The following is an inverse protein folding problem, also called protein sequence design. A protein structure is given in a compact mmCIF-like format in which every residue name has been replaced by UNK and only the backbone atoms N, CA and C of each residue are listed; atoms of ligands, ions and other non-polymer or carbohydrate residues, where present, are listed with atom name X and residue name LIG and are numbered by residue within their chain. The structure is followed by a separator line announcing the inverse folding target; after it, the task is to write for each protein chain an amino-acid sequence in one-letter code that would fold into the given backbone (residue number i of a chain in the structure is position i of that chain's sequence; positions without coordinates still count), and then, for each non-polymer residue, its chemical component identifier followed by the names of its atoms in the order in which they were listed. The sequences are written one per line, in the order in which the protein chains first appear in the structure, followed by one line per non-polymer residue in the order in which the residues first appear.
data_IF_759155780257
#
_entry.id   IF_759155780257
#
_cell.length_a   1.000
_cell.length_b   1.000
_cell.length_c   1.000
_cell.angle_alpha   90.00
_cell.angle_beta   90.00
_cell.angle_gamma   90.00
#
_symmetry.space_group_name_H-M   'P 1'
#
loop_
_entity.id
_entity.type
_entity.pdbx_description
1 polymer ?
#
# COMPACT_ATOMS: atom_id res chain seq x y z
N UNK A 1 21.43 -4.57 -7.11
CA UNK A 1 20.73 -3.51 -6.35
C UNK A 1 20.23 -2.14 -7.57
N UNK A 2 21.77 -1.93 -8.21
CA UNK A 2 21.87 -1.15 -9.43
C UNK A 2 20.69 -1.66 -10.46
N UNK A 3 21.06 -2.70 -11.31
CA UNK A 3 19.83 -3.38 -11.98
C UNK A 3 18.59 -3.78 -11.73
N UNK A 4 18.56 -3.65 -10.97
CA UNK A 4 16.93 -3.63 -9.80
C UNK A 4 16.20 -2.34 -9.76
N UNK A 5 17.62 -1.16 -9.46
CA UNK A 5 16.56 0.28 -9.33
C UNK A 5 16.44 0.95 -11.06
N UNK A 6 17.11 -0.24 -11.92
CA UNK A 6 16.53 0.24 -13.37
C UNK A 6 15.58 -0.40 -13.91
N UNK A 7 15.23 -1.50 -13.55
CA UNK A 7 13.95 -1.85 -13.98
C UNK A 7 13.11 -1.09 -13.06
N UNK A 8 13.16 -1.12 -12.10
CA UNK A 8 12.20 -0.40 -11.07
C UNK A 8 11.80 1.16 -11.79
N UNK A 9 12.87 1.47 -12.16
CA UNK A 9 12.51 3.01 -13.13
C UNK A 9 11.79 2.82 -14.73
N UNK A 10 12.59 1.91 -14.98
CA UNK A 10 11.77 1.33 -15.98
C UNK A 10 10.28 1.08 -16.21
N UNK A 11 10.11 0.39 -15.18
CA UNK A 11 8.52 -0.33 -15.34
C UNK A 11 7.34 1.07 -14.64
N UNK A 12 8.10 2.15 -13.73
CA UNK A 12 7.68 3.28 -13.07
C UNK A 12 7.18 3.96 -14.19
N UNK A 13 8.29 4.00 -14.86
CA UNK A 13 8.19 5.09 -16.40
C UNK A 13 6.99 5.01 -17.24
N UNK A 14 6.72 3.25 -17.50
CA UNK A 14 5.63 2.76 -18.36
C UNK A 14 5.00 2.83 -17.96
N UNK A 15 4.33 2.65 -16.74
CA UNK A 15 2.98 3.24 -16.09
C UNK A 15 3.13 4.48 -15.88
N UNK A 16 3.43 5.32 -15.25
CA UNK A 16 3.30 6.56 -15.60
C UNK A 16 2.94 7.21 -16.75
N UNK A 17 3.26 7.02 -18.15
CA UNK A 17 2.83 7.15 -19.32
C UNK A 17 1.15 6.27 -19.59
N UNK A 18 1.09 5.08 -18.72
CA UNK A 18 -0.12 5.20 -18.75
C UNK A 18 -1.18 5.39 -17.77
N UNK A 19 -0.81 5.80 -16.76
CA UNK A 19 -1.63 6.58 -15.89
C UNK A 19 -1.79 8.06 -16.28
N UNK A 20 -1.31 9.26 -16.99
CA UNK A 20 -1.04 10.01 -17.40
C UNK A 20 -2.29 9.97 -18.79
N UNK A 21 -2.35 8.80 -19.32
CA UNK A 21 -3.52 9.14 -20.44
C UNK A 21 -4.49 9.57 -20.00
N UNK A 22 -5.36 8.92 -18.48
CA UNK A 22 -6.54 9.64 -18.23
C UNK A 22 -7.98 9.20 -18.77
N UNK A 23 -7.45 7.87 -19.40
CA UNK A 23 -8.26 6.92 -19.79
C UNK A 23 -9.99 6.86 -19.37
N UNK A 24 -10.91 6.69 -20.02
CA UNK A 24 -12.05 7.05 -19.28
C UNK A 24 -12.04 5.78 -18.60
N UNK A 25 -11.39 4.58 -18.55
CA UNK A 25 -11.55 3.41 -17.63
C UNK A 25 -10.57 3.16 -16.66
N UNK A 26 -9.89 4.44 -16.89
CA UNK A 26 -8.78 4.30 -15.26
C UNK A 26 -9.35 4.26 -14.05
N UNK A 27 -10.30 4.74 -13.93
CA UNK A 27 -10.99 4.37 -12.38
C UNK A 27 -11.45 3.21 -12.39
N UNK A 28 -11.80 2.33 -13.27
CA UNK A 28 -12.49 0.83 -12.86
C UNK A 28 -11.14 -0.06 -13.11
N UNK A 29 -10.19 0.46 -14.12
CA UNK A 29 -8.71 -0.44 -14.00
C UNK A 29 -8.19 -0.25 -11.99
N UNK A 30 -7.84 0.87 -11.91
CA UNK A 30 -7.53 1.30 -10.24
C UNK A 30 -8.70 0.67 -9.38
N UNK A 31 -9.87 0.99 -9.35
CA UNK A 31 -10.72 -0.29 -8.64
C UNK A 31 -10.63 -1.83 -8.33
N UNK A 32 -10.06 -2.60 -9.98
CA UNK A 32 -9.85 -3.60 -9.81
C UNK A 32 -8.49 -4.28 -9.64
N UNK A 33 -7.61 -3.61 -9.05
CA UNK A 33 -6.21 -3.30 -8.97
C UNK A 33 -6.26 -3.73 -7.19
N UNK A 34 -7.43 -2.55 -6.92
CA UNK A 34 -7.59 -2.45 -5.33
C UNK A 34 -8.72 -4.05 -4.39
N UNK A 35 -9.48 -4.21 -5.16
CA UNK A 35 -9.73 -5.22 -5.05
C UNK A 35 -8.79 -6.66 -5.14
N UNK A 36 -7.67 -6.73 -6.30
CA UNK A 36 -6.59 -7.97 -5.66
C UNK A 36 -5.88 -7.68 -4.91
N UNK A 37 -5.69 -5.86 -4.34
CA UNK A 37 -4.51 -5.67 -3.11
C UNK A 37 -5.32 -6.88 -1.89
N UNK A 38 -7.03 -5.72 -1.95
CA UNK A 38 -7.75 -6.47 -1.00
C UNK A 38 -7.71 -7.84 -0.85
N UNK A 39 -7.89 -8.37 -1.34
CA UNK A 39 -7.74 -10.00 -1.54
C UNK A 39 -6.46 -10.77 -0.62
N UNK A 40 -5.50 -9.97 -1.37
CA UNK A 40 -4.08 -10.19 -0.93
C UNK A 40 -3.92 -10.54 0.89
N UNK A 41 -4.75 -8.78 0.83
CA UNK A 41 -4.68 -8.22 2.60
C UNK A 41 -5.33 -9.46 3.29
N UNK A 42 -6.37 -9.92 2.78
CA UNK A 42 -6.84 -10.71 3.30
C UNK A 42 -7.07 -11.81 3.69
N UNK A 43 -6.01 -12.54 2.57
CA UNK A 43 -5.28 -13.94 2.31
C UNK A 43 -3.99 -13.70 3.91
N UNK A 44 -3.52 -12.60 3.74
CA UNK A 44 -2.43 -12.37 4.65
C UNK A 44 -3.04 -12.08 6.23
N UNK A 45 -4.20 -11.76 6.43
CA UNK A 45 -4.68 -11.81 8.02
C UNK A 45 -5.33 -13.36 7.83
N UNK A 46 -5.02 -14.11 7.12
CA UNK A 46 -5.60 -15.51 7.64
C UNK A 46 -7.43 -16.04 7.34
N UNK A 47 -7.79 -14.95 6.70
CA UNK A 47 -9.09 -15.29 6.26
C UNK A 47 -9.46 -15.57 4.53
N UNK A 48 -10.73 -16.20 4.64
CA UNK A 48 -10.82 -17.32 3.40
C UNK A 48 -11.67 -16.47 2.53
N UNK A 49 -12.37 -15.11 2.80
CA UNK A 49 -12.94 -14.21 1.81
C UNK A 49 -12.42 -14.08 0.36
N UNK A 50 -12.67 -14.38 -1.21
CA UNK A 50 -12.01 -14.20 -1.98
C UNK A 50 -12.82 -12.71 -2.33
N UNK A 51 -12.27 -12.67 -3.91
CA UNK A 51 -12.52 -11.36 -4.79
C UNK A 51 -14.21 -11.50 -4.64
N UNK A 52 -14.63 -12.10 -5.07
CA UNK A 52 -16.07 -12.18 -5.53
C UNK A 52 -16.61 -11.47 -4.05
N UNK A 53 -16.65 -12.42 -2.85
CA UNK A 53 -16.88 -12.62 -1.31
C UNK A 53 -17.05 -11.28 -1.00
N UNK A 54 -15.39 -10.79 -1.10
CA UNK A 54 -15.43 -9.11 -1.00
C UNK A 54 -16.19 -8.16 -1.71
N UNK A 55 -16.45 -8.49 -2.95
CA UNK A 55 -17.38 -7.30 -3.87
C UNK A 55 -18.83 -7.02 -3.51
N UNK A 56 -19.23 -8.70 -3.29
CA UNK A 56 -20.79 -8.96 -2.47
C UNK A 56 -21.00 -8.07 -1.35
N UNK A 57 -19.97 -8.47 -0.19
CA UNK A 57 -20.13 -7.59 1.40
C UNK A 57 -19.89 -6.22 0.87
N UNK A 58 -19.35 -5.39 0.26
CA UNK A 58 -18.81 -4.14 0.02
C UNK A 58 -20.08 -3.43 -0.70
N UNK A 59 -21.02 -3.91 -1.80
CA UNK A 59 -22.03 -3.91 -3.11
C UNK A 59 -23.38 -4.01 -2.47
N UNK A 60 -23.49 -4.76 -1.41
CA UNK A 60 -24.42 -5.40 -0.51
C UNK A 60 -25.21 -4.23 0.66
N UNK A 61 -23.92 -3.73 0.84
CA UNK A 61 -23.93 -3.35 2.02
C UNK A 61 -24.93 -1.97 1.87
N UNK A 62 -25.70 -1.18 2.66
CA UNK A 62 -26.57 0.06 2.57
C UNK A 62 -25.35 1.19 2.44
N UNK A 63 -25.66 1.78 1.27
CA UNK A 63 -24.73 3.09 0.96
C UNK A 63 -24.45 3.96 2.63
N UNK A 64 -23.54 4.41 3.45
CA UNK A 64 -23.59 4.60 4.22
C UNK A 64 -23.25 4.37 6.06
N UNK A 65 -23.53 2.83 5.76
CA UNK A 65 -23.58 1.89 6.36
C UNK A 65 -21.91 0.99 6.79
N UNK A 66 -21.08 1.93 6.70
CA UNK A 66 -19.40 1.29 6.48
C UNK A 66 -19.36 0.47 7.75
N UNK A 67 -20.20 0.51 8.43
CA UNK A 67 -19.75 -0.28 9.83
C UNK A 67 -20.26 -1.73 10.11
N UNK A 68 -21.36 -2.07 8.23
CA UNK A 68 -21.81 -3.31 8.73
C UNK A 68 -21.12 -4.47 7.33
N UNK A 69 -20.31 -3.32 6.67
CA UNK A 69 -19.25 -4.41 5.70
C UNK A 69 -18.71 -5.59 6.32
N UNK A 70 -18.27 -5.70 7.83
CA UNK A 70 -17.49 -6.48 8.79
C UNK A 70 -15.91 -6.78 8.26
N UNK A 71 -15.44 -7.29 8.94
CA UNK A 71 -13.90 -6.91 9.00
C UNK A 71 -12.81 -7.36 7.49
N UNK A 72 -13.41 -8.00 6.75
CA UNK A 72 -12.94 -8.49 5.59
C UNK A 72 -12.90 -7.26 4.61
N UNK A 73 -14.47 -6.35 4.54
CA UNK A 73 -15.23 -5.67 3.83
C UNK A 73 -14.14 -4.28 4.11
N UNK A 74 -13.97 -3.45 5.45
CA UNK A 74 -13.13 -3.31 5.93
C UNK A 74 -11.54 -2.87 5.04
N UNK A 75 -11.38 -4.01 4.67
CA UNK A 75 -9.94 -3.82 4.44
C UNK A 75 -10.07 -3.57 3.00
N UNK A 76 -10.82 -4.15 2.11
CA UNK A 76 -11.44 -3.47 1.05
C UNK A 76 -11.93 -2.08 0.61
N UNK A 77 -12.37 -1.47 1.85
CA UNK A 77 -12.48 -0.06 2.21
C UNK A 77 -11.04 0.69 1.82
N UNK A 78 -10.19 0.12 2.74
CA UNK A 78 -8.80 1.00 2.55
C UNK A 78 -8.39 0.93 1.24
N UNK A 79 -8.36 -0.22 0.82
CA UNK A 79 -7.80 0.07 -0.80
C UNK A 79 -8.74 0.78 -1.74
N UNK A 80 -9.83 0.97 -1.54
CA UNK A 80 -10.84 1.59 -2.30
C UNK A 80 -10.76 2.92 -2.42
N UNK A 81 -10.37 3.73 -0.93
CA UNK A 81 -9.77 4.89 -0.37
C UNK A 81 -8.51 4.88 -1.72
N UNK A 82 -7.81 4.37 -1.51
CA UNK A 82 -6.18 4.39 -1.78
C UNK A 82 -6.83 5.04 -3.62
N UNK A 83 -7.33 3.84 -4.24
CA UNK A 83 -7.55 4.03 -5.97
C UNK A 83 -8.63 5.23 -6.01
N UNK A 84 -9.79 5.75 -4.91
CA UNK A 84 -10.57 6.60 -5.49
C UNK A 84 -10.46 8.38 -5.22
N UNK A 85 -9.75 8.42 -3.80
CA UNK A 85 -9.34 9.69 -3.25
C UNK A 85 -8.28 10.23 -4.03
N UNK A 86 -8.24 11.77 -4.09
CA UNK A 86 -7.22 12.41 -4.97
C UNK A 86 -5.95 12.19 -4.38
N UNK A 87 -4.94 12.06 -4.97
CA UNK A 87 -3.83 11.74 -3.95
C UNK A 87 -3.08 12.88 -2.47
N UNK A 88 -3.32 14.09 -3.25
CA UNK A 88 -3.24 15.07 -2.00
C UNK A 88 -3.83 14.67 -0.76
N UNK A 89 -4.79 13.94 -0.82
CA UNK A 89 -6.13 13.51 0.57
C UNK A 89 -5.64 12.49 1.32
N UNK A 90 -4.39 11.75 0.69
CA UNK A 90 -4.59 9.95 0.80
C UNK A 90 -3.46 10.35 2.02
N UNK A 91 -2.68 11.34 2.38
CA UNK A 91 -1.59 11.41 3.56
C UNK A 91 -2.07 12.76 4.56
N UNK A 92 -3.24 12.64 4.63
CA UNK A 92 -3.75 13.53 5.45
C UNK A 92 -3.90 12.83 7.05
N UNK A 93 -4.22 13.33 8.39
CA UNK A 93 -4.70 12.82 9.38
C UNK A 93 -6.02 12.22 9.34
N UNK A 94 -7.11 12.38 8.95
CA UNK A 94 -8.25 11.71 8.50
C UNK A 94 -8.64 11.00 7.73
N UNK A 95 -7.50 10.64 6.50
CA UNK A 95 -7.70 10.00 5.50
C UNK A 95 -6.53 8.75 6.62
N UNK A 96 -5.43 9.01 6.76
CA UNK A 96 -4.67 7.92 8.00
C UNK A 96 -4.90 6.77 8.86
N UNK A 97 -5.79 7.73 10.11
CA UNK A 97 -6.86 7.39 11.17
C UNK A 97 -7.97 6.72 10.52
N UNK A 98 -8.61 7.04 8.89
CA UNK A 98 -9.65 5.86 8.37
C UNK A 98 -9.04 4.52 8.32
N UNK A 99 -7.70 4.52 7.24
CA UNK A 99 -7.14 3.50 7.04
C UNK A 99 -6.62 3.07 7.93
N UNK A 100 -5.80 3.03 9.29
CA UNK A 100 -5.24 2.59 10.33
C UNK A 100 -6.76 1.93 10.99
N UNK A 101 -7.78 2.58 10.83
CA UNK A 101 -8.54 1.56 11.64
C UNK A 101 -9.55 0.68 10.40
N UNK A 102 -9.50 0.85 9.37
CA UNK A 102 -9.84 -0.32 7.97
C UNK A 102 -8.72 -1.27 8.43
N UNK A 103 -7.43 -1.65 8.69
CA UNK A 103 -6.46 -2.19 8.45
C UNK A 103 -6.44 -3.05 9.84
N UNK A 104 -7.28 -2.80 10.78
CA UNK A 104 -7.10 -3.37 11.81
C UNK A 104 -6.28 -2.69 13.27
N UNK A 105 -5.77 -1.37 12.95
CA UNK A 105 -4.95 -0.65 13.50
C UNK A 105 -5.64 0.26 14.71
N UNK A 106 -6.70 0.12 14.76
CA UNK A 106 -7.69 1.43 15.66
C UNK A 106 -6.53 1.86 17.31
N UNK A 107 -6.46 3.46 17.46
CA UNK A 107 -6.39 3.24 18.68
C UNK A 107 -4.93 4.15 18.91
N UNK A 108 -3.97 4.42 18.19
CA UNK A 108 -3.32 5.39 18.10
C UNK A 108 -3.01 6.74 16.93
N UNK A 109 -3.56 7.23 17.60
CA UNK A 109 -4.09 8.75 17.65
C UNK A 109 -2.17 9.79 16.85
N UNK A 110 -1.68 9.27 18.00
CA UNK A 110 0.04 9.92 18.15
C UNK A 110 0.51 9.13 17.31
N UNK A 111 0.48 8.13 16.06
CA UNK A 111 1.61 7.65 15.33
C UNK A 111 0.84 7.83 14.38
N UNK A 112 -0.50 8.37 13.66
CA UNK A 112 -0.77 8.78 12.84
C UNK A 112 -0.49 10.35 12.70
N UNK A 113 -0.47 10.77 13.79
CA UNK A 113 0.37 12.45 13.63
C UNK A 113 1.66 12.46 13.50
N UNK A 114 2.15 11.64 14.04
CA UNK A 114 3.84 11.06 13.50
C UNK A 114 3.91 11.24 12.43
N UNK A 115 3.30 9.71 11.54
CA UNK A 115 3.32 9.91 10.06
C UNK A 115 2.85 10.84 9.78
N UNK A 116 2.03 11.80 9.47
CA UNK A 116 1.65 13.25 8.80
C UNK A 116 2.97 13.86 8.40
N UNK A 117 3.27 13.81 9.49
CA UNK A 117 5.02 15.00 10.10
C UNK A 117 6.09 14.34 9.57
N UNK A 118 6.04 13.26 9.43
CA UNK A 118 7.47 12.28 8.59
C UNK A 118 7.35 12.52 7.21
N UNK A 119 5.89 12.04 6.28
CA UNK A 119 5.96 12.63 5.31
C UNK A 119 5.25 14.19 4.74
N UNK A 120 5.27 14.80 5.51
CA UNK A 120 5.63 16.44 5.03
C UNK A 120 7.43 16.70 4.61
N UNK A 121 8.18 15.99 5.69
CA UNK A 121 9.81 16.70 5.24
C UNK A 121 10.23 15.80 4.23
N UNK A 122 9.50 14.50 3.80
CA UNK A 122 9.82 13.48 2.91
C UNK A 122 9.78 13.72 1.66
N UNK A 123 8.26 14.05 1.30
CA UNK A 123 8.13 15.05 0.19
C UNK A 123 8.19 15.91 -0.72
N UNK A 124 9.55 16.55 -0.02
CA UNK A 124 9.95 18.02 -0.40
C UNK A 124 11.70 17.12 -1.39
N UNK A 125 12.17 15.97 -0.66
CA UNK A 125 13.85 15.38 -1.02
C UNK A 125 14.03 14.58 -1.47
N UNK A 126 12.92 13.87 -1.08
CA UNK A 126 13.37 12.59 -1.39
C UNK A 126 12.94 12.01 -2.80
N UNK A 127 13.69 10.86 -3.10
CA UNK A 127 13.76 10.01 -4.65
C UNK A 127 12.63 8.83 -4.35
N UNK A 128 12.06 7.94 -5.52
CA UNK A 128 11.99 6.61 -5.35
C UNK A 128 11.81 6.18 -4.02
N UNK A 129 13.13 5.51 -4.18
CA UNK A 129 13.54 4.53 -3.56
C UNK A 129 13.07 4.82 -2.10
N UNK A 130 13.51 5.85 -2.00
CA UNK A 130 13.57 5.96 -0.44
C UNK A 130 11.92 6.70 0.28
N UNK A 131 11.38 7.27 -1.00
CA UNK A 131 9.66 6.84 -0.49
C UNK A 131 9.38 5.26 0.13
N UNK A 132 9.89 4.39 -0.86
CA UNK A 132 9.17 3.05 -0.89
C UNK A 132 10.14 2.68 0.36
N UNK A 133 11.27 3.09 0.73
CA UNK A 133 11.59 2.34 1.96
C UNK A 133 10.91 3.32 3.01
N UNK A 134 11.18 4.47 3.27
CA UNK A 134 10.32 5.45 4.23
C UNK A 134 8.96 4.75 4.47
N UNK A 135 8.04 4.54 3.87
CA UNK A 135 6.81 3.93 3.89
C UNK A 135 6.95 2.72 4.71
N UNK A 136 7.80 1.65 4.31
CA UNK A 136 7.98 0.07 5.20
C UNK A 136 8.33 0.49 6.16
N UNK A 137 9.47 1.53 6.45
CA UNK A 137 9.71 1.73 7.54
C UNK A 137 9.07 2.70 8.43
N UNK A 138 8.42 3.48 8.27
CA UNK A 138 7.49 3.98 9.40
C UNK A 138 6.26 3.03 9.62
N UNK A 139 5.59 2.37 8.66
CA UNK A 139 4.88 0.97 9.18
C UNK A 139 5.29 0.16 10.23
N UNK A 140 6.53 -0.22 9.66
CA UNK A 140 6.76 -1.10 10.79
C UNK A 140 7.23 -0.71 12.44
N UNK A 141 7.64 1.02 12.46
CA UNK A 141 8.16 1.90 13.44
C UNK A 141 6.86 1.63 14.42
N UNK A 142 5.75 1.93 13.88
CA UNK A 142 4.70 2.08 14.79
C UNK A 142 3.56 0.50 14.37
N UNK A 143 4.16 -0.09 14.36
CA UNK A 143 3.41 -1.30 14.07
C UNK A 143 2.06 -1.63 13.31
N UNK A 144 1.79 -1.25 12.23
CA UNK A 144 0.95 -0.79 11.31
C UNK A 144 1.01 -2.54 10.40
N UNK A 145 2.05 -3.04 10.15
CA UNK A 145 2.49 -4.11 9.52
C UNK A 145 2.54 -3.90 8.09
N UNK A 146 2.43 -4.73 7.03
CA UNK A 146 3.07 -4.73 5.79
C UNK A 146 1.69 -4.12 4.42
N UNK A 147 0.55 -5.23 5.21
CA UNK A 147 -0.44 -3.82 4.43
C UNK A 147 -0.41 -2.26 4.45
N UNK A 148 -0.22 -1.74 5.60
CA UNK A 148 -0.48 -0.88 5.78
C UNK A 148 0.56 0.25 5.26
N UNK A 149 2.27 -0.38 5.59
CA UNK A 149 3.25 0.31 4.56
C UNK A 149 3.07 0.12 2.82
N UNK A 150 2.55 -1.09 2.44
CA UNK A 150 2.29 -0.77 1.03
C UNK A 150 0.99 0.09 0.53
N UNK A 151 0.12 0.12 1.57
CA UNK A 151 -0.93 1.28 1.21
C UNK A 151 -0.31 2.47 1.15
N UNK A 152 0.87 3.09 2.31
CA UNK A 152 1.71 4.25 2.14
C UNK A 152 2.76 4.39 0.90
N UNK A 153 2.92 3.40 0.57
CA UNK A 153 4.18 3.60 -0.23
C UNK A 153 3.63 3.62 -1.69
N UNK A 154 2.28 3.38 -1.84
CA UNK A 154 1.61 3.55 -3.39
C UNK A 154 0.77 4.86 -2.83
N UNK A 155 0.72 5.43 -2.09
CA UNK A 155 0.06 6.64 -1.60
C UNK A 155 1.20 7.93 -2.43
N UNK A 156 2.43 7.14 -1.43
CA UNK A 156 3.41 8.33 -1.23
C UNK A 156 3.94 8.67 -2.76
N UNK A 157 4.05 7.50 -3.72
CA UNK A 157 4.20 7.38 -4.87
C UNK A 157 3.70 7.88 -5.96
N UNK A 158 2.70 8.03 -5.62
CA UNK A 158 1.20 8.74 -6.37
C UNK A 158 1.84 10.21 -6.21
N UNK A 159 1.58 10.71 -4.98
CA UNK A 159 1.97 12.52 -4.72
C UNK A 159 3.78 12.41 -5.62
N UNK A 160 4.66 11.82 -5.35
CA UNK A 160 5.56 12.26 -5.69
C UNK A 160 5.84 12.04 -7.29
N UNK A 161 5.13 10.84 -7.92
CA UNK A 161 4.90 11.20 -9.56
C UNK A 161 3.53 12.40 -10.04
N UNK A 162 2.93 12.62 -8.82
CA UNK A 162 1.88 14.20 -9.35
C UNK A 162 0.59 13.49 -10.03
N UNK A 163 1.12 12.00 -9.35
CA UNK A 163 -0.77 11.39 -10.15
C UNK A 163 -2.26 12.23 -9.18
N UNK A 164 -2.86 12.21 -10.05
CA UNK A 164 -4.26 12.88 -9.92
C UNK A 164 -4.86 11.50 -8.82
N UNK A 165 -4.70 10.22 -8.57
CA UNK A 165 -4.87 9.32 -8.34
C UNK A 165 -4.01 7.67 -7.87
N UNK A 166 -3.99 7.41 -6.76
CA UNK A 166 -3.08 6.76 -6.30
C UNK A 166 -3.31 5.30 -6.99
N UNK A 167 -2.22 3.92 -7.57
CA UNK A 167 -2.50 2.69 -7.90
C UNK A 167 -2.25 2.14 -7.06
N UNK A 168 -3.16 1.06 -6.70
CA UNK A 168 -2.78 -0.02 -5.94
C UNK A 168 -1.54 -1.10 -6.32
N UNK A 169 -0.59 -0.67 -6.00
CA UNK A 169 0.79 -1.76 -6.76
C UNK A 169 1.36 -2.74 -5.90
N UNK A 170 1.39 -2.47 -4.48
CA UNK A 170 2.33 -3.45 -3.45
C UNK A 170 1.52 -3.92 -2.76
N UNK A 171 0.15 -3.74 -2.50
CA UNK A 171 -1.04 -4.90 -1.50
C UNK A 171 -0.68 -5.89 -2.15
N UNK A 172 -0.83 -6.13 -3.79
CA UNK A 172 -1.27 -7.41 -3.66
C UNK A 172 0.35 -8.09 -3.90
N UNK A 173 0.99 -7.93 -3.66
CA UNK A 173 2.55 -8.32 -4.24
C UNK A 173 2.68 -9.55 -2.57
N UNK A 174 3.25 -10.40 -2.54
CA UNK A 174 3.51 -11.22 -1.83
C UNK A 174 4.82 -10.79 -1.44
N UNK A 175 5.46 -10.66 -0.23
CA UNK A 175 7.07 -10.60 0.72
C UNK A 175 7.66 -11.79 -0.16
N UNK A 176 8.55 -11.01 -1.36
CA UNK A 176 9.35 -12.11 -1.67
C UNK A 176 10.20 -12.74 -1.10
N UNK A 177 10.45 -13.85 -0.93
CA UNK A 177 11.21 -14.79 -0.41
C UNK A 177 11.25 -14.53 1.11
N UNK A 178 10.53 -16.00 1.83
CA UNK A 178 10.33 -16.51 3.02
C UNK A 178 9.51 -16.74 3.47
N UNK A 179 9.38 -18.29 3.40
CA UNK A 179 8.54 -19.08 3.91
C UNK A 179 9.12 -19.11 5.10
N UNK A 180 8.73 -18.17 6.42
CA UNK A 180 8.73 -18.91 7.81
C UNK A 180 7.56 -19.83 8.57
N UNK A 181 7.64 -20.81 7.52
CA UNK A 181 6.70 -21.93 8.56
C UNK A 181 7.65 -22.62 9.17
N UNK A 182 7.83 -21.85 10.47
CA UNK A 182 8.05 -22.34 12.09
C UNK A 182 9.28 -21.91 12.70
N UNK A 183 8.97 -20.09 12.11
CA UNK A 183 9.97 -19.74 13.30
C UNK A 183 9.28 -18.84 14.59
N UNK A 184 9.90 -19.42 15.95
CA UNK A 184 9.21 -19.05 17.41
C UNK A 184 9.74 -17.06 16.68
N UNK A 185 8.61 -16.43 17.31
CA UNK A 185 8.81 -14.79 17.52
C UNK A 185 10.04 -14.93 18.67
N UNK A 186 11.36 -14.85 18.21
CA UNK A 186 12.42 -14.46 18.70
C UNK A 186 12.59 -12.58 19.32
N UNK A 187 11.78 -12.49 20.79
CA UNK A 187 12.07 -11.06 21.14
C UNK A 187 12.96 -10.33 20.38
N UNK A 188 12.58 -9.53 19.39
CA UNK A 188 13.36 -8.64 19.14
C UNK A 188 13.36 -7.28 19.90
N UNK A 189 14.69 -6.83 19.90
CA UNK A 189 14.83 -5.81 21.32
C UNK A 189 14.83 -4.81 20.35
N UNK A 190 13.75 -3.50 21.02
CA UNK A 190 13.65 -2.51 20.85
C UNK A 190 15.00 -1.51 19.96
N UNK A 191 15.90 -2.00 20.02
CA UNK A 191 17.22 -1.15 19.68
C UNK A 191 17.14 -1.70 17.89
N UNK A 192 16.38 -2.62 17.20
CA UNK A 192 16.73 -3.16 15.86
C UNK A 192 15.50 -2.23 14.94
N UNK A 193 14.71 -1.70 15.65
CA UNK A 193 13.70 -0.84 15.21
C UNK A 193 14.39 0.73 13.81
N UNK A 194 15.19 0.50 14.42
CA UNK A 194 16.34 1.80 13.62
C UNK A 194 16.96 1.85 12.70
N UNK A 195 17.44 0.48 11.95
CA UNK A 195 18.03 0.16 10.90
C UNK A 195 17.95 0.52 9.75
N UNK A 196 18.70 1.43 8.83
CA UNK A 196 18.81 1.34 7.83
C UNK A 196 18.91 -0.07 6.90
N UNK A 197 17.36 0.07 5.93
CA UNK A 197 17.24 -0.95 5.38
C UNK A 197 18.20 -1.73 4.54
N UNK A 198 18.90 -3.27 4.87
CA UNK A 198 19.64 -3.98 4.49
C UNK A 198 19.71 -4.22 2.90
N UNK A 199 20.40 -4.11 1.87
CA UNK A 199 20.56 -3.61 0.52
C UNK A 199 19.55 -4.86 0.06
N UNK A 200 19.78 -6.02 0.71
CA UNK A 200 18.67 -7.25 -0.11
C UNK A 200 17.40 -7.02 0.06
N UNK A 201 16.88 -6.23 1.12
CA UNK A 201 15.51 -5.75 1.71
C UNK A 201 15.11 -4.71 0.45
N UNK A 202 16.00 -3.76 0.76
CA UNK A 202 16.07 -2.50 -0.73
C UNK A 202 15.86 -3.54 -2.14
N UNK A 203 16.56 -4.41 -2.70
CA UNK A 203 16.38 -4.92 -3.74
C UNK A 203 15.01 -5.74 -3.36
N UNK A 204 14.49 -6.18 -3.09
CA UNK A 204 13.21 -6.93 -2.90
C UNK A 204 12.21 -6.03 -3.00
N UNK A 205 12.21 -4.89 -2.65
CA UNK A 205 11.46 -4.25 -2.76
C UNK A 205 11.28 -3.44 -4.15
N UNK A 206 12.28 -3.00 -4.79
CA UNK A 206 12.57 -2.27 -5.90
C UNK A 206 12.08 -3.69 -7.08
N UNK A 207 12.35 -5.12 -7.12
CA UNK A 207 11.79 -5.79 -7.60
C UNK A 207 10.12 -6.44 -8.12
N UNK A 208 9.83 -6.13 -6.65
CA UNK A 208 8.37 -6.27 -6.06
C UNK A 208 7.65 -4.93 -6.76
N UNK A 209 8.12 -3.98 -6.70
CA UNK A 209 7.53 -2.65 -7.61
C UNK A 209 7.50 -2.76 -9.23
N UNK A 210 8.61 -3.21 -9.59
CA UNK A 210 8.52 -3.54 -10.98
C UNK A 210 7.87 -4.47 -11.37
N UNK A 211 7.49 -5.41 -10.70
CA UNK A 211 6.55 -6.35 -10.76
C UNK A 211 5.04 -6.14 -11.11
N UNK A 212 5.30 -5.38 -10.25
CA UNK A 212 3.54 -4.59 -9.85
C UNK A 212 3.16 -3.94 -10.91
N UNK A 213 3.95 -2.68 -11.19
CA UNK A 213 3.68 -1.78 -11.85
C UNK A 213 3.76 -2.60 -13.50
N UNK A 214 4.11 -3.58 -13.65
CA UNK A 214 4.26 -4.50 -15.18
C UNK A 214 3.26 -5.05 -15.25
N UNK A 215 2.73 -5.73 -13.99
CA UNK A 215 1.29 -6.30 -13.84
C UNK A 215 -0.12 -5.20 -13.86
N UNK A 216 -0.24 -3.88 -13.25
CA UNK A 216 -0.44 -2.93 -13.42
C UNK A 216 -0.86 -2.65 -14.57
N UNK A 217 -0.25 -2.75 -15.74
CA UNK A 217 0.01 -2.43 -17.20
C UNK A 217 -0.46 -3.65 -17.74
N UNK A 218 -0.30 -4.25 -17.71
CA UNK A 218 -1.14 -5.38 -18.31
C UNK A 218 -2.92 -5.84 -18.10
N UNK A 219 -3.30 -5.25 -16.90
CA UNK A 219 -4.45 -5.07 -16.98
C UNK A 219 -5.47 -3.83 -17.03
N UNK A 220 -4.48 -3.08 -17.89
CA UNK A 220 -4.96 -1.44 -18.05
C UNK A 220 -5.43 -1.46 -19.23
#
# INVERSE_FOLDING_TARGET
LEDAALAAGAALGALDAVVRRQERWAGAWRQRLALAAAAATVRQAGRTEDAAALRDTVLLTRPGDFSSVGPAGLLLLAWRRLAARPAEELLTNASLTAVQEELGHAGDDEAVTDLVGEFGQLSAAGGVVEVLTSAFASAERHGFGRSFGSWLADAMLAQRLGWRHAVPLLGAQTASGGSMRGVRPKTTTMTERDQTPGRERIQGLLVAQARAALRAIDLS
#
